data_IF_956340293544
#
_entry.id   IF_956340293544
#
_cell.length_a   1.000
_cell.length_b   1.000
_cell.length_c   1.000
_cell.angle_alpha   90.00
_cell.angle_beta   90.00
_cell.angle_gamma   90.00
#
_symmetry.space_group_name_H-M   'P 1'
#
loop_
_entity.id
_entity.type
_entity.pdbx_description
1 polymer ?
#
# COMPACT_ATOMS: atom_id res chain seq x y z
N UNK A 1 15.38 15.57 12.65
CA UNK A 1 15.74 15.26 10.96
C UNK A 1 14.36 14.34 10.28
N UNK A 2 14.43 15.07 9.45
CA UNK A 2 13.12 14.49 8.47
C UNK A 2 14.29 13.33 7.80
N UNK A 3 13.64 12.31 8.05
CA UNK A 3 14.35 10.90 6.61
C UNK A 3 13.82 11.87 5.68
N UNK A 4 14.40 12.08 4.66
CA UNK A 4 14.46 12.48 3.04
C UNK A 4 13.83 10.75 3.10
N UNK A 5 12.95 10.27 2.87
CA UNK A 5 12.55 9.66 2.53
C UNK A 5 12.83 9.08 1.09
N UNK A 6 14.08 8.88 0.71
CA UNK A 6 14.55 8.56 -0.90
C UNK A 6 13.40 7.82 -1.74
N UNK A 7 12.68 8.81 -2.96
CA UNK A 7 12.44 7.56 -3.57
C UNK A 7 12.64 6.62 -3.71
N UNK A 8 11.31 5.01 -3.33
CA UNK A 8 12.00 4.15 -3.95
C UNK A 8 12.72 3.93 -5.75
N UNK A 9 13.49 2.56 -6.32
CA UNK A 9 13.72 2.79 -7.31
C UNK A 9 12.39 2.28 -8.42
N UNK A 10 12.58 3.30 -9.06
CA UNK A 10 12.07 3.43 -10.52
C UNK A 10 11.89 2.36 -11.33
N UNK A 11 10.91 1.35 -11.88
CA UNK A 11 11.08 0.58 -12.58
C UNK A 11 10.35 1.00 -13.56
N UNK A 12 9.56 1.70 -13.94
CA UNK A 12 9.06 2.03 -15.22
C UNK A 12 10.34 2.87 -16.23
N UNK A 13 9.65 2.71 -17.08
CA UNK A 13 10.70 3.35 -17.93
C UNK A 13 10.34 4.92 -18.26
N UNK A 14 11.19 5.90 -18.30
CA UNK A 14 11.07 7.26 -18.12
C UNK A 14 9.71 7.86 -18.83
N UNK A 15 9.27 7.50 -19.60
CA UNK A 15 8.06 7.69 -20.77
C UNK A 15 6.83 7.48 -19.73
N UNK A 16 6.80 5.85 -19.36
CA UNK A 16 5.23 5.58 -18.88
C UNK A 16 5.26 6.17 -17.40
N UNK A 17 6.27 6.26 -16.86
CA UNK A 17 6.17 7.12 -15.33
C UNK A 17 5.79 9.03 -16.00
N UNK A 18 6.63 9.09 -16.97
CA UNK A 18 5.84 10.88 -17.23
C UNK A 18 4.78 10.76 -17.55
N UNK A 19 3.83 9.79 -18.24
CA UNK A 19 2.39 9.96 -19.02
C UNK A 19 1.77 9.98 -17.53
N UNK A 20 2.47 8.57 -16.71
CA UNK A 20 1.06 8.64 -15.12
C UNK A 20 1.18 10.05 -14.50
N UNK A 21 2.61 10.58 -14.66
CA UNK A 21 3.19 11.81 -13.71
C UNK A 21 1.74 12.68 -14.79
N UNK A 22 2.24 12.99 -15.61
CA UNK A 22 0.96 13.89 -16.52
C UNK A 22 -0.65 14.07 -15.95
N UNK A 23 -0.71 12.62 -16.01
CA UNK A 23 -1.65 12.38 -16.03
C UNK A 23 -2.51 12.74 -14.37
N UNK A 24 -1.63 13.06 -13.21
CA UNK A 24 -2.18 13.75 -12.18
C UNK A 24 -2.64 12.18 -11.38
N UNK A 25 -2.67 11.43 -11.50
CA UNK A 25 -3.09 10.21 -10.39
C UNK A 25 -1.82 9.74 -9.77
N UNK A 26 -1.71 9.90 -8.20
CA UNK A 26 -0.04 9.18 -8.01
C UNK A 26 -0.29 8.14 -7.53
N UNK A 27 -1.40 7.02 -7.21
CA UNK A 27 -2.14 6.08 -6.96
C UNK A 27 -1.80 5.24 -8.14
N UNK A 28 -2.34 5.40 -9.36
CA UNK A 28 -1.49 4.77 -10.38
C UNK A 28 -0.21 4.78 -10.56
N UNK A 29 0.41 5.97 -10.54
CA UNK A 29 2.08 5.45 -10.22
C UNK A 29 2.31 4.73 -9.37
N UNK A 30 1.75 4.52 -8.23
CA UNK A 30 2.33 4.01 -6.90
C UNK A 30 2.31 2.09 -7.50
N UNK A 31 0.83 2.09 -7.87
CA UNK A 31 0.61 0.90 -8.06
C UNK A 31 1.39 0.22 -9.81
N UNK A 32 1.44 1.07 -10.62
CA UNK A 32 2.44 0.71 -11.58
C UNK A 32 3.69 0.78 -11.04
N UNK A 33 4.76 0.91 -10.94
CA UNK A 33 6.16 1.12 -10.41
C UNK A 33 6.00 -0.44 -9.60
N UNK A 34 4.94 -0.48 -8.53
CA UNK A 34 5.01 -1.68 -7.19
C UNK A 34 4.67 -3.10 -8.43
N UNK A 35 3.99 -2.93 -9.47
CA UNK A 35 3.85 -4.01 -10.19
C UNK A 35 4.86 -4.32 -10.81
N UNK A 36 5.96 -3.12 -11.71
CA UNK A 36 6.57 -3.57 -12.09
C UNK A 36 8.26 -4.16 -11.59
N UNK A 37 8.27 -3.64 -10.38
CA UNK A 37 9.19 -3.94 -9.44
C UNK A 37 9.14 -5.38 -9.17
N UNK A 38 8.14 -6.15 -8.57
CA UNK A 38 7.30 -7.41 -8.95
C UNK A 38 7.57 -8.40 -9.78
N UNK A 39 7.20 -8.33 -11.51
CA UNK A 39 7.51 -8.16 -12.26
C UNK A 39 9.63 -8.82 -12.38
N UNK A 40 10.15 -7.84 -11.94
CA UNK A 40 11.50 -8.26 -12.04
C UNK A 40 12.21 -8.75 -10.16
N UNK A 41 10.93 -9.39 -9.80
CA UNK A 41 11.44 -9.98 -8.58
C UNK A 41 11.95 -8.82 -7.36
N UNK A 42 12.19 -7.71 -7.50
CA UNK A 42 12.52 -6.64 -6.50
C UNK A 42 11.13 -6.27 -5.17
N UNK A 43 10.48 -7.53 -4.47
CA UNK A 43 9.51 -7.44 -4.07
C UNK A 43 9.72 -6.29 -2.75
N UNK A 44 10.86 -5.74 -2.52
CA UNK A 44 10.82 -4.89 -1.26
C UNK A 44 10.76 -3.81 -2.11
N UNK A 45 11.19 -3.33 -3.07
CA UNK A 45 10.72 -1.95 -3.74
C UNK A 45 9.69 -1.91 -4.18
N UNK A 46 8.60 -3.00 -4.43
CA UNK A 46 7.11 -3.32 -5.12
C UNK A 46 6.74 -2.54 -3.85
N UNK A 47 6.68 -3.21 -2.41
CA UNK A 47 6.22 -3.01 -1.02
C UNK A 47 6.23 -1.71 -0.90
N UNK A 48 7.64 -0.74 -0.85
CA UNK A 48 7.67 0.10 -1.08
C UNK A 48 6.86 1.47 -1.93
N UNK A 49 6.87 0.88 -2.78
CA UNK A 49 6.11 1.67 -3.78
C UNK A 49 4.46 2.19 -3.54
N UNK A 50 3.83 0.82 -3.17
CA UNK A 50 2.44 0.33 -2.47
C UNK A 50 2.42 0.89 -0.71
N UNK A 51 3.35 1.12 -0.29
CA UNK A 51 3.72 2.09 1.17
C UNK A 51 3.26 3.89 0.86
N UNK A 52 3.39 4.27 -0.38
CA UNK A 52 2.97 5.53 -0.48
C UNK A 52 1.55 6.09 -0.89
N UNK A 53 1.03 5.01 -1.19
CA UNK A 53 -0.42 5.26 -1.67
C UNK A 53 -1.56 4.57 -0.42
N UNK A 54 -2.19 4.85 -0.67
CA UNK A 54 -3.43 4.53 0.06
C UNK A 54 -4.56 3.09 -0.53
N UNK A 55 -3.99 2.30 0.39
CA UNK A 55 -3.99 0.88 -0.46
C UNK A 55 -5.64 0.81 0.53
N UNK A 56 -6.56 0.33 -0.07
CA UNK A 56 -8.09 0.19 0.25
C UNK A 56 -7.91 -0.66 1.45
N UNK A 57 -9.38 -0.50 2.66
CA UNK A 57 -9.37 -1.41 3.69
C UNK A 57 -9.14 -3.11 3.42
N UNK A 58 -10.28 -3.62 2.39
CA UNK A 58 -10.53 -5.25 2.40
C UNK A 58 -8.74 -5.11 1.84
N UNK A 59 -7.65 -4.53 1.04
CA UNK A 59 -6.32 -5.41 0.75
C UNK A 59 -6.12 -5.29 2.01
N UNK A 60 -5.72 -4.04 2.67
CA UNK A 60 -5.30 -4.07 4.27
C UNK A 60 -5.92 -5.66 4.93
N UNK A 61 -7.21 -5.35 5.22
CA UNK A 61 -7.35 -7.28 5.79
C UNK A 61 -6.59 -8.06 5.92
N UNK A 62 -7.10 -8.55 4.04
CA UNK A 62 -6.59 -9.30 3.57
C UNK A 62 -5.23 -10.00 3.50
N UNK A 63 -4.22 -9.18 3.70
CA UNK A 63 -2.93 -8.59 4.01
C UNK A 63 -2.44 -8.98 5.49
N UNK A 64 -2.97 -8.74 6.25
CA UNK A 64 -2.79 -9.05 7.97
C UNK A 64 -3.46 -10.16 8.19
N UNK A 65 -4.34 -11.14 7.50
CA UNK A 65 -4.80 -12.41 7.73
C UNK A 65 -4.09 -13.47 6.79
N UNK A 66 -3.06 -12.83 5.98
CA UNK A 66 -2.27 -14.18 4.95
C UNK A 66 -0.82 -13.50 5.86
N UNK A 67 -0.38 -12.50 6.31
CA UNK A 67 0.95 -11.90 5.87
C UNK A 67 1.59 -11.50 7.50
N UNK A 68 -0.03 -11.28 8.63
CA UNK A 68 -0.43 -10.74 9.91
C UNK A 68 0.04 -9.04 9.95
N UNK A 69 -0.39 -9.01 11.30
CA UNK A 69 0.12 -7.02 11.35
C UNK A 69 1.38 -6.75 11.59
N UNK A 70 2.30 -7.43 11.79
CA UNK A 70 3.40 -7.39 11.74
C UNK A 70 4.26 -6.88 10.63
N UNK A 71 3.42 -7.76 9.65
CA UNK A 71 4.18 -7.68 8.38
C UNK A 71 3.77 -5.91 7.44
N UNK A 72 2.17 -5.69 7.58
CA UNK A 72 1.88 -4.52 7.70
C UNK A 72 2.50 -3.21 8.01
N UNK A 73 3.35 -3.42 9.62
CA UNK A 73 4.08 -2.29 10.11
C UNK A 73 5.09 -2.46 9.52
N UNK A 74 5.84 -3.85 9.43
CA UNK A 74 7.42 -3.71 8.79
C UNK A 74 7.37 -2.70 7.51
N UNK A 75 6.50 -3.22 6.84
CA UNK A 75 6.11 -2.55 5.11
C UNK A 75 5.88 -0.79 5.48
N UNK A 76 5.59 0.14 6.47
CA UNK A 76 5.17 0.98 6.35
C UNK A 76 3.74 1.42 5.58
N UNK A 77 2.84 0.16 5.31
CA UNK A 77 1.79 0.69 4.75
C UNK A 77 0.45 1.69 5.26
N UNK A 78 0.56 2.22 4.47
CA UNK A 78 -0.49 3.37 5.07
C UNK A 78 -1.81 2.58 5.50
N UNK A 79 -2.39 2.74 6.64
CA UNK A 79 -3.50 2.16 7.06
C UNK A 79 -4.87 3.26 7.45
N UNK A 80 -4.62 4.12 7.13
CA UNK A 80 -6.13 5.29 7.07
C UNK A 80 -6.73 5.08 6.60
N UNK A 81 -7.15 4.42 5.75
CA UNK A 81 -8.45 4.07 5.38
C UNK A 81 -9.36 2.16 6.16
N UNK A 82 -8.36 1.56 6.56
CA UNK A 82 -8.22 0.45 7.49
C UNK A 82 -8.58 1.30 9.04
N UNK A 83 -8.03 1.98 9.03
CA UNK A 83 -8.22 2.60 10.82
C UNK A 83 -9.26 3.22 10.53
N UNK A 84 -10.37 3.60 9.67
CA UNK A 84 -11.60 4.55 9.23
C UNK A 84 -12.56 3.38 9.66
N UNK A 85 -12.19 2.46 8.60
CA UNK A 85 -13.16 1.32 8.27
C UNK A 85 -13.44 0.57 9.73
N UNK A 86 -12.19 -0.02 10.26
CA UNK A 86 -12.57 -1.05 11.03
C UNK A 86 -11.66 -0.81 12.66
N UNK A 87 -11.17 0.86 12.57
CA UNK A 87 -11.19 1.65 13.92
C UNK A 87 -9.43 1.70 14.33
N UNK A 88 -8.65 1.81 14.83
CA UNK A 88 -7.14 1.99 14.84
C UNK A 88 -6.76 1.24 15.60
N UNK A 89 -7.53 -0.01 16.31
CA UNK A 89 -7.28 -0.69 16.87
C UNK A 89 -6.72 -2.35 15.94
N UNK A 90 -7.29 -1.93 14.77
CA UNK A 90 -7.63 -2.72 14.08
C UNK A 90 -6.37 -3.66 13.48
N UNK A 91 -5.27 -3.52 13.65
CA UNK A 91 -4.22 -4.57 13.45
C UNK A 91 -3.68 -5.38 14.93
N UNK A 92 -4.59 -5.38 15.79
CA UNK A 92 -4.38 -5.84 17.24
C UNK A 92 -5.91 -6.50 17.51
N UNK A 93 -6.48 -6.10 16.82
CA UNK A 93 -8.28 -7.48 16.81
C UNK A 93 -7.41 -9.28 16.42
N UNK A 94 -8.29 -9.91 17.23
CA UNK A 94 -8.26 -11.42 16.34
C UNK A 94 -9.35 -11.78 15.79
N UNK A 95 -10.10 -11.02 15.30
CA UNK A 95 -11.36 -11.30 14.57
C UNK A 95 -11.91 -9.63 14.20
N UNK A 96 -12.56 -10.03 12.48
CA UNK A 96 -13.70 -8.44 12.67
C UNK A 96 -14.72 -9.51 11.76
N UNK A 97 -16.11 -8.63 12.58
CA UNK A 97 -17.09 -9.10 11.77
C UNK A 97 -17.49 -7.81 11.02
N UNK A 98 -17.50 -8.15 9.54
CA UNK A 98 -17.69 -6.32 8.82
C UNK A 98 -19.19 -6.18 9.35
N UNK A 99 -19.20 -4.63 9.43
CA UNK A 99 -20.11 -4.26 9.99
C UNK A 99 -21.52 -4.78 9.37
N UNK A 100 -22.73 -5.29 9.88
CA UNK A 100 -23.55 -5.59 9.25
C UNK A 100 -24.02 -4.79 8.63
N UNK A 101 -24.13 -4.64 7.35
CA UNK A 101 -24.82 -3.63 6.08
C UNK A 101 -26.48 -3.40 6.89
N UNK A 102 -26.41 -2.84 7.46
CA UNK A 102 -27.78 -1.78 8.02
C UNK A 102 -28.33 -1.58 6.70
N UNK A 103 -29.54 -2.80 6.21
CA UNK A 103 -30.69 -2.75 5.37
C UNK A 103 -31.28 -1.96 5.74
#
# INVERSE_FOLDING_TARGET
MEQKVSEPRSYLSAGEREELLRAGNMDSLYIAESLRAGDEGDEDTAWAWLAKGKAPAEALLALKWNLGADFIRKKGLNTELADEAYGKDWLDKEKYTEKPLQG
#
